data_IF_387467195563
#
_entry.id   IF_387467195563
#
_cell.length_a   1.000
_cell.length_b   1.000
_cell.length_c   1.000
_cell.angle_alpha   90.00
_cell.angle_beta   90.00
_cell.angle_gamma   90.00
#
_symmetry.space_group_name_H-M   'P 1'
#
loop_
_entity.id
_entity.type
_entity.pdbx_description
1 polymer ?
#
# COMPACT_ATOMS: atom_id res chain seq x y z
N UNK A 1 1.86 5.43 9.34
CA UNK A 1 0.81 6.54 8.94
C UNK A 1 -0.43 5.58 8.46
N UNK A 2 -1.16 6.44 8.20
CA UNK A 2 -2.76 6.19 7.67
C UNK A 2 -3.22 6.52 6.30
N UNK A 3 -3.39 6.25 5.06
CA UNK A 3 -3.98 6.65 4.06
C UNK A 3 -5.33 5.86 4.01
N UNK A 4 -6.13 7.15 2.70
CA UNK A 4 -7.24 6.65 2.16
C UNK A 4 -6.39 6.29 0.52
N UNK A 5 -7.78 5.02 0.22
CA UNK A 5 -7.07 4.40 -1.15
C UNK A 5 -7.46 5.41 -1.85
N UNK A 6 -7.16 5.94 -2.83
CA UNK A 6 -7.67 6.84 -4.18
C UNK A 6 -8.06 6.29 -5.28
N UNK A 7 -7.91 4.69 -5.71
CA UNK A 7 -8.65 3.99 -6.36
C UNK A 7 -8.99 2.47 -5.86
N UNK A 8 -9.60 1.79 -6.66
CA UNK A 8 -9.38 -0.01 -6.19
C UNK A 8 -8.32 -0.34 -6.45
N UNK A 9 -7.57 -1.21 -4.87
CA UNK A 9 -6.25 -1.93 -5.43
C UNK A 9 -6.24 -3.57 -6.61
N UNK A 10 -5.04 -2.90 -7.36
CA UNK A 10 -5.09 -4.13 -8.40
C UNK A 10 -4.28 -5.57 -7.71
N UNK A 11 -3.80 -5.42 -6.41
CA UNK A 11 -3.08 -6.34 -5.68
C UNK A 11 -4.18 -6.96 -4.75
N UNK A 12 -4.46 -6.73 -3.95
CA UNK A 12 -5.69 -6.57 -2.84
C UNK A 12 -7.16 -6.80 -3.83
N UNK A 13 -8.07 -7.33 -3.61
CA UNK A 13 -8.84 -7.13 -4.19
C UNK A 13 -10.39 -6.92 -3.29
N UNK A 14 -10.03 -7.31 -1.95
CA UNK A 14 -10.88 -6.45 -1.25
C UNK A 14 -10.71 -5.15 -0.66
N UNK A 15 -9.63 -4.79 -1.21
CA UNK A 15 -9.61 -2.86 -1.33
C UNK A 15 -9.48 -2.28 -2.38
N UNK A 16 -10.98 -1.61 -1.70
CA UNK A 16 -11.75 -0.40 -2.90
C UNK A 16 -11.25 0.84 -2.80
N UNK A 17 -12.04 1.49 -3.54
CA UNK A 17 -11.74 3.37 -3.67
C UNK A 17 -12.21 3.32 -2.40
N UNK A 18 -11.88 4.28 -1.17
CA UNK A 18 -11.92 4.96 -0.28
C UNK A 18 -11.44 4.47 1.21
N UNK A 19 -11.18 3.01 0.68
CA UNK A 19 -10.57 1.83 1.84
C UNK A 19 -9.58 3.10 2.50
N UNK A 20 -9.48 2.11 3.96
CA UNK A 20 -8.29 2.89 5.10
C UNK A 20 -7.55 2.00 4.88
N UNK A 21 -6.00 2.05 4.87
CA UNK A 21 -4.90 1.37 4.58
C UNK A 21 -3.45 2.29 5.77
N UNK A 22 -2.73 1.22 6.02
CA UNK A 22 -2.06 2.12 7.11
C UNK A 22 -0.55 1.42 6.72
N UNK A 23 0.61 2.21 6.81
CA UNK A 23 2.28 1.65 6.36
C UNK A 23 1.99 0.41 6.76
N UNK A 24 2.68 -0.60 6.37
CA UNK A 24 3.57 -1.89 7.01
C UNK A 24 4.77 -1.21 7.47
N UNK A 25 4.71 -1.61 8.73
CA UNK A 25 6.44 -1.62 9.69
C UNK A 25 7.18 -2.70 9.55
N UNK A 26 6.38 -4.00 8.96
CA UNK A 26 6.91 -4.93 8.99
C UNK A 26 7.77 -5.51 7.37
N UNK A 27 8.86 -6.43 7.33
CA UNK A 27 9.80 -5.87 6.36
C UNK A 27 9.09 -6.44 4.91
N UNK A 28 9.04 -5.66 3.97
CA UNK A 28 8.67 -5.92 2.43
C UNK A 28 9.37 -6.90 2.07
N UNK A 29 10.51 -7.18 1.92
CA UNK A 29 11.19 -7.79 1.32
C UNK A 29 12.13 -7.62 -0.13
N UNK A 30 11.88 -5.86 -0.01
CA UNK A 30 12.09 -5.54 -1.11
C UNK A 30 10.69 -5.04 -2.27
N UNK A 31 9.67 -5.98 -1.61
CA UNK A 31 8.88 -5.70 -2.91
C UNK A 31 7.96 -4.26 -3.23
N UNK A 32 8.19 -3.64 -2.27
CA UNK A 32 7.81 -1.64 -2.85
C UNK A 32 9.18 -1.43 -3.45
N UNK A 33 10.35 -1.53 -3.42
CA UNK A 33 11.31 -1.36 -4.42
C UNK A 33 10.98 -2.05 -5.24
N UNK A 34 10.98 -2.98 -5.97
CA UNK A 34 10.61 -3.71 -6.44
C UNK A 34 10.17 -3.50 -7.85
N UNK A 35 8.65 -3.03 -7.35
CA UNK A 35 7.48 -2.53 -8.07
C UNK A 35 7.53 -1.04 -8.33
N UNK A 36 8.36 -0.35 -7.52
CA UNK A 36 8.64 0.92 -8.16
C UNK A 36 9.84 0.68 -9.30
N UNK A 37 10.86 0.31 -9.47
CA UNK A 37 11.58 0.27 -10.13
C UNK A 37 11.21 -0.54 -11.56
N UNK A 38 10.43 -1.39 -11.62
CA UNK A 38 9.37 -2.21 -12.79
C UNK A 38 8.58 -0.96 -13.49
N UNK A 39 7.56 -0.44 -12.58
CA UNK A 39 6.57 0.00 -12.94
C UNK A 39 6.94 2.02 -13.53
N UNK A 40 8.25 2.27 -12.70
CA UNK A 40 8.86 3.29 -12.77
C UNK A 40 7.95 4.62 -12.32
N UNK A 41 7.25 4.53 -11.04
CA UNK A 41 6.13 5.07 -10.04
C UNK A 41 6.44 5.03 -8.92
N UNK A 42 6.75 5.69 -8.01
CA UNK A 42 6.75 5.59 -6.34
C UNK A 42 5.93 4.72 -5.52
N UNK A 43 5.49 3.33 -5.32
CA UNK A 43 5.46 2.40 -4.42
C UNK A 43 5.63 2.61 -3.01
N UNK A 44 4.98 2.08 -2.00
CA UNK A 44 5.12 1.90 -0.54
C UNK A 44 4.17 0.68 -0.15
N UNK A 45 5.13 -0.22 0.93
CA UNK A 45 4.06 -1.07 1.34
C UNK A 45 2.95 -1.23 2.24
N UNK A 46 1.82 -0.84 2.28
CA UNK A 46 0.64 -0.91 3.14
C UNK A 46 -0.33 -2.47 3.76
N UNK A 47 -0.76 -2.00 4.82
CA UNK A 47 -1.64 -3.21 5.04
C UNK A 47 -3.34 -2.69 5.68
N UNK A 48 -3.67 -3.93 5.88
CA UNK A 48 -4.94 -3.55 6.55
C UNK A 48 -4.95 -3.30 8.22
N UNK A 49 -3.87 -3.78 9.05
CA UNK A 49 -3.47 -3.83 10.31
C UNK A 49 -3.27 -2.66 10.77
N UNK A 50 -3.85 -1.84 11.22
CA UNK A 50 -4.08 -0.50 12.10
C UNK A 50 -2.50 -0.45 13.03
N UNK A 51 -1.95 -1.53 13.43
CA UNK A 51 -0.66 -1.76 14.24
C UNK A 51 0.43 -2.05 13.03
N UNK A 52 -0.12 -1.81 11.72
CA UNK A 52 1.45 -1.90 10.44
C UNK A 52 1.70 -3.55 10.26
N UNK A 53 1.23 -4.46 10.58
CA UNK A 53 1.61 -6.16 11.03
C UNK A 53 0.94 -6.60 9.56
N UNK A 54 1.42 -7.66 9.08
CA UNK A 54 0.82 -8.63 7.89
C UNK A 54 -0.98 -8.63 8.25
N UNK A 55 -1.09 -9.19 6.94
CA UNK A 55 -1.09 -9.33 5.43
C UNK A 55 -0.43 -7.83 4.89
N UNK A 56 0.74 -7.54 4.53
CA UNK A 56 0.78 -6.27 3.65
C UNK A 56 1.01 -6.68 2.03
N UNK A 57 0.69 -5.39 0.99
CA UNK A 57 0.92 -5.27 -0.55
C UNK A 57 1.07 -3.49 -0.73
N UNK A 58 1.51 -3.97 -2.03
CA UNK A 58 2.16 -2.62 -2.56
C UNK A 58 0.93 -1.94 -3.29
N UNK A 59 1.08 -0.12 -2.92
CA UNK A 59 0.59 0.42 -3.46
C UNK A 59 1.04 1.52 -4.37
N UNK A 60 0.83 1.92 -5.33
CA UNK A 60 1.56 3.44 -5.75
C UNK A 60 1.03 4.72 -4.75
N UNK A 61 2.34 5.40 -4.95
CA UNK A 61 1.85 6.91 -3.67
C UNK A 61 0.66 7.71 -4.54
N UNK A 62 0.82 7.71 -5.51
CA UNK A 62 -0.23 8.69 -6.30
C UNK A 62 -1.50 7.90 -5.92
N UNK A 63 -2.08 6.62 -5.72
CA UNK A 63 -3.36 6.65 -5.53
C UNK A 63 -3.41 6.36 -3.82
N UNK A 64 -2.55 6.79 -3.05
CA UNK A 64 -3.25 7.54 -1.63
C UNK A 64 -3.08 8.20 -0.64
N UNK A 65 -4.00 9.20 -0.46
CA UNK A 65 -4.19 10.47 0.21
C UNK A 65 -3.66 9.98 1.74
N UNK A 66 -3.46 10.67 2.02
CA UNK A 66 -2.94 10.86 3.84
C UNK A 66 -3.85 11.26 4.90
N UNK A 67 -4.76 10.46 5.91
CA UNK A 67 -6.07 10.65 6.42
C UNK A 67 -5.59 10.40 8.08
#
# INVERSE_FOLDING_TARGET
MKYKMLQDSVINPDVKLGSLVYDCVEEDFGCAKAESDFTGLPHISVTLDPDGGYPCFVAPLGILEVA
#
